data_IF_001318784432
#
_entry.id   IF_001318784432
#
_cell.length_a   1.000
_cell.length_b   1.000
_cell.length_c   1.000
_cell.angle_alpha   90.00
_cell.angle_beta   90.00
_cell.angle_gamma   90.00
#
_symmetry.space_group_name_H-M   'P 1'
#
loop_
_entity.id
_entity.type
_entity.pdbx_description
1 polymer ?
#
# COMPACT_ATOMS: atom_id res chain seq x y z
N UNK A 1 -10.49 12.54 -7.95
CA UNK A 1 -10.32 12.26 -6.26
C UNK A 1 -9.50 11.87 -5.19
N UNK A 2 -9.53 12.27 -4.53
CA UNK A 2 -8.08 11.77 -3.27
C UNK A 2 -8.44 11.29 -2.08
N UNK A 3 -8.53 10.16 -1.64
CA UNK A 3 -8.88 9.84 0.06
C UNK A 3 -7.84 9.40 0.65
N UNK A 4 -7.75 9.65 2.11
CA UNK A 4 -6.86 9.83 3.14
C UNK A 4 -6.93 7.73 2.84
N UNK A 5 -6.11 7.03 3.48
CA UNK A 5 -5.72 6.13 3.31
C UNK A 5 -4.66 5.50 4.30
N UNK A 6 -4.90 4.32 5.67
CA UNK A 6 -4.36 4.71 6.59
C UNK A 6 -4.43 2.94 6.69
N UNK A 7 -3.24 1.70 7.41
CA UNK A 7 -3.69 0.29 7.34
C UNK A 7 -2.01 0.18 8.04
N UNK A 8 -2.45 -1.09 9.18
CA UNK A 8 -1.17 -1.25 9.73
C UNK A 8 -0.56 -2.75 8.96
N UNK A 9 0.66 -2.67 8.59
CA UNK A 9 1.47 -3.95 8.32
C UNK A 9 2.47 -4.67 9.66
N UNK A 10 1.96 -5.86 9.09
CA UNK A 10 2.76 -6.69 10.13
C UNK A 10 3.66 -7.25 9.57
N UNK A 11 5.42 -7.18 9.71
CA UNK A 11 6.51 -7.97 9.66
C UNK A 11 6.57 -8.72 10.36
N UNK A 12 6.71 -10.15 9.79
CA UNK A 12 7.40 -11.25 10.51
C UNK A 12 8.28 -11.57 10.66
N UNK A 13 9.49 -11.35 11.27
CA UNK A 13 11.00 -12.22 11.49
C UNK A 13 11.22 -12.81 12.11
N UNK A 14 11.34 -14.31 11.61
CA UNK A 14 11.23 -15.24 12.89
C UNK A 14 10.56 -15.48 14.65
N UNK A 15 10.78 -14.43 15.03
CA UNK A 15 10.00 -14.76 16.39
C UNK A 15 9.20 -13.39 16.63
N UNK A 16 9.37 -12.29 16.13
CA UNK A 16 9.55 -10.88 16.01
C UNK A 16 8.26 -10.59 15.30
N UNK A 17 7.24 -9.70 15.58
CA UNK A 17 6.44 -8.94 14.97
C UNK A 17 6.44 -8.01 15.35
N UNK A 18 6.90 -7.34 14.23
CA UNK A 18 7.43 -5.92 13.61
C UNK A 18 5.71 -5.14 13.35
N UNK A 19 4.66 -4.11 14.27
CA UNK A 19 3.72 -3.28 13.62
C UNK A 19 4.32 -2.12 13.00
N UNK A 20 4.23 -2.26 11.57
CA UNK A 20 4.55 -1.19 10.69
C UNK A 20 3.26 -0.15 10.73
N UNK A 21 3.07 0.80 10.43
CA UNK A 21 2.16 1.65 10.02
C UNK A 21 2.24 2.42 8.52
N UNK A 22 1.08 2.16 7.97
CA UNK A 22 1.66 2.74 6.15
C UNK A 22 0.06 4.04 6.07
N UNK A 23 0.73 5.21 5.91
CA UNK A 23 -0.10 6.08 6.15
C UNK A 23 -0.02 6.79 4.62
N UNK A 24 -0.48 7.36 4.07
CA UNK A 24 -0.86 8.06 2.22
C UNK A 24 -2.39 8.17 1.89
N UNK A 25 -2.26 8.60 0.60
CA UNK A 25 -3.40 9.33 -0.38
C UNK A 25 -3.59 8.58 -1.30
N UNK A 26 -4.63 7.72 -1.53
CA UNK A 26 -5.05 7.15 -3.00
C UNK A 26 -5.65 7.95 -3.98
N UNK A 27 -5.14 8.76 -4.67
CA UNK A 27 -5.95 9.63 -5.45
C UNK A 27 -6.39 9.05 -6.82
N UNK A 28 -7.46 8.96 -7.22
CA UNK A 28 -7.66 8.57 -8.78
C UNK A 28 -8.07 9.86 -9.59
N UNK A 29 -6.89 9.89 -10.49
CA UNK A 29 -6.73 10.96 -11.94
C UNK A 29 -6.83 10.41 -13.03
N UNK A 30 -7.67 11.25 -13.88
CA UNK A 30 -8.36 10.69 -15.12
C UNK A 30 -8.24 8.77 -15.31
N UNK A 31 -7.50 8.04 -15.63
CA UNK A 31 -7.34 6.62 -16.09
C UNK A 31 -6.57 6.36 -15.35
N UNK A 32 -5.95 7.02 -13.94
CA UNK A 32 -4.98 6.05 -13.26
C UNK A 32 -5.34 6.19 -11.64
N UNK A 33 -4.82 5.22 -11.00
CA UNK A 33 -5.51 4.78 -9.64
C UNK A 33 -3.66 5.26 -8.93
N UNK A 34 -3.24 6.27 -8.11
CA UNK A 34 -2.00 7.04 -7.92
C UNK A 34 -2.02 6.37 -5.86
N UNK A 35 -1.50 6.09 -5.37
CA UNK A 35 -0.84 5.99 -4.17
C UNK A 35 0.39 6.05 -3.32
N UNK A 36 0.21 7.01 -3.14
CA UNK A 36 1.66 7.96 -2.23
C UNK A 36 1.48 7.69 -0.90
N UNK A 37 2.38 7.42 -0.36
CA UNK A 37 2.82 6.35 1.12
C UNK A 37 3.87 6.69 1.51
N UNK A 38 3.99 7.10 3.16
CA UNK A 38 5.13 6.39 3.62
C UNK A 38 4.85 5.28 4.62
N UNK A 39 5.78 4.55 5.11
CA UNK A 39 5.82 3.76 6.30
C UNK A 39 6.70 4.54 7.63
N UNK A 40 5.89 4.29 9.20
CA UNK A 40 6.14 4.44 10.40
C UNK A 40 6.63 3.75 10.70
N UNK A 41 7.34 3.24 12.06
CA UNK A 41 7.38 2.70 13.14
C UNK A 41 5.93 2.76 13.99
N UNK A 42 5.62 1.87 15.47
CA UNK A 42 4.93 1.81 16.07
C UNK A 42 4.72 3.63 17.30
N UNK A 43 5.95 3.69 16.96
CA UNK A 43 6.17 5.28 17.50
C UNK A 43 5.76 6.47 16.63
N UNK A 44 5.57 5.97 16.00
CA UNK A 44 5.19 7.24 14.53
C UNK A 44 6.74 7.76 13.89
N UNK A 45 7.78 7.17 14.05
CA UNK A 45 9.06 7.72 13.44
C UNK A 45 8.84 7.16 11.34
N UNK A 46 9.24 8.09 10.93
CA UNK A 46 9.34 7.28 9.24
C UNK A 46 10.67 6.59 9.38
N UNK A 47 10.29 5.11 8.65
CA UNK A 47 10.92 4.40 8.15
C UNK A 47 10.80 4.08 6.57
N UNK A 48 10.19 4.98 6.21
CA UNK A 48 10.69 5.18 4.78
C UNK A 48 10.55 6.35 4.20
N UNK A 49 10.95 6.96 3.05
CA UNK A 49 11.07 8.14 1.82
C UNK A 49 9.35 8.45 1.56
N UNK A 50 8.93 9.09 1.12
CA UNK A 50 7.79 9.22 -0.10
C UNK A 50 7.92 7.69 -0.93
N UNK A 51 6.91 7.15 -0.69
CA UNK A 51 6.97 5.84 -1.93
C UNK A 51 5.13 6.52 -2.87
N UNK A 52 5.81 5.40 -4.46
CA UNK A 52 4.39 5.65 -4.96
C UNK A 52 4.39 4.53 -5.67
N UNK A 53 3.28 4.03 -5.81
CA UNK A 53 2.31 3.24 -6.02
C UNK A 53 1.42 3.98 -7.20
N UNK A 54 1.27 3.51 -8.67
CA UNK A 54 0.54 3.64 -9.72
C UNK A 54 0.30 2.57 -10.30
N UNK A 55 -1.11 2.86 -10.80
CA UNK A 55 -1.90 2.04 -12.01
C UNK A 55 -2.81 2.25 -12.35
N UNK A 56 -2.59 2.10 -14.34
CA UNK A 56 -3.69 2.64 -14.91
C UNK A 56 -4.68 1.48 -14.94
N UNK A 57 -5.91 1.95 -15.28
CA UNK A 57 -7.42 1.41 -14.66
C UNK A 57 -7.81 0.05 -15.79
N UNK A 58 -7.04 0.52 -17.10
CA UNK A 58 -7.11 -0.73 -17.55
C UNK A 58 -5.79 -2.10 -17.98
N UNK A 59 -5.56 -1.47 -16.65
CA UNK A 59 -4.31 -2.60 -15.91
C UNK A 59 -5.05 -2.91 -14.99
N UNK A 60 -6.16 -3.10 -14.16
CA UNK A 60 -6.75 -3.93 -13.28
C UNK A 60 -8.18 -4.50 -14.27
N UNK A 61 -7.30 -5.92 -13.84
CA UNK A 61 -8.37 -7.22 -13.91
C UNK A 61 -9.68 -7.24 -13.55
N UNK A 62 -9.46 -7.20 -11.58
CA UNK A 62 -10.41 -7.43 -11.14
C UNK A 62 -10.58 -6.69 -9.86
N UNK A 63 -11.74 -6.02 -9.60
CA UNK A 63 -11.48 -5.18 -8.18
C UNK A 63 -12.41 -6.53 -7.34
N UNK A 64 -12.24 -6.11 -6.29
CA UNK A 64 -13.06 -7.17 -5.03
C UNK A 64 -13.14 -6.39 -3.84
N UNK A 65 -14.47 -6.09 -3.43
CA UNK A 65 -14.61 -5.36 -2.10
C UNK A 65 -14.90 -6.21 -1.42
N UNK A 66 -13.91 -6.88 0.03
CA UNK A 66 -14.52 -7.34 0.84
C UNK A 66 -14.98 -6.35 2.31
N UNK A 67 -16.15 -6.32 2.76
CA UNK A 67 -16.87 -6.08 3.87
C UNK A 67 -15.90 -6.47 5.44
N UNK A 68 -15.29 -5.73 5.72
CA UNK A 68 -14.86 -6.18 7.29
C UNK A 68 -15.74 -6.70 8.15
N UNK A 69 -15.44 -7.93 9.02
CA UNK A 69 -16.45 -7.92 10.01
C UNK A 69 -16.36 -6.67 11.13
N UNK A 70 -17.08 -6.59 11.96
CA UNK A 70 -17.82 -5.62 12.97
C UNK A 70 -15.71 -4.89 13.10
N UNK A 71 -15.67 -3.32 12.81
CA UNK A 71 -14.92 -2.62 13.50
C UNK A 71 -13.10 -2.68 12.28
N UNK A 72 -13.34 -3.95 11.43
CA UNK A 72 -12.39 -3.87 10.92
C UNK A 72 -11.87 -3.28 9.62
N UNK A 73 -12.86 -2.38 9.34
CA UNK A 73 -12.77 -1.29 7.65
C UNK A 73 -13.20 -2.63 6.78
N UNK A 74 -14.00 -2.07 5.58
CA UNK A 74 -13.53 -3.02 4.46
C UNK A 74 -12.45 -2.78 3.85
N UNK A 75 -12.29 -4.13 3.06
CA UNK A 75 -10.68 -4.40 2.26
C UNK A 75 -10.96 -3.85 0.54
N UNK A 76 -10.64 -3.16 -0.22
CA UNK A 76 -10.74 -2.93 -1.66
C UNK A 76 -9.25 -4.09 -2.30
N UNK A 77 -9.48 -5.10 -2.81
CA UNK A 77 -8.64 -5.90 -3.52
C UNK A 77 -8.44 -5.31 -4.92
N UNK A 78 -7.43 -5.22 -5.35
CA UNK A 78 -7.18 -4.65 -6.60
C UNK A 78 -6.47 -6.40 -7.72
N UNK A 79 -6.69 -6.55 -8.17
CA UNK A 79 -5.97 -7.68 -9.55
C UNK A 79 -5.38 -7.27 -10.31
N UNK A 80 -4.57 -7.26 -10.78
CA UNK A 80 -3.63 -6.53 -12.43
C UNK A 80 -3.42 -7.22 -13.17
N UNK A 81 -3.57 -7.21 -14.52
CA UNK A 81 -2.95 -7.97 -15.55
C UNK A 81 -1.88 -8.20 -15.73
N UNK A 82 -0.97 -7.38 -15.66
CA UNK A 82 0.42 -7.05 -15.33
C UNK A 82 1.11 -6.50 -14.04
N UNK A 83 2.48 -6.84 -13.78
CA UNK A 83 2.98 -6.23 -12.50
C UNK A 83 2.81 -4.38 -12.59
N UNK A 84 2.24 -4.12 -11.63
CA UNK A 84 2.66 -2.41 -12.03
C UNK A 84 3.91 -2.12 -11.32
N UNK A 85 4.58 -1.42 -11.89
CA UNK A 85 5.54 -0.84 -11.32
C UNK A 85 5.90 -0.77 -9.91
N UNK A 86 6.68 -1.41 -9.01
CA UNK A 86 6.66 -0.74 -7.55
C UNK A 86 8.18 -0.35 -8.11
N UNK A 87 8.15 1.31 -7.43
CA UNK A 87 9.48 1.45 -7.14
C UNK A 87 9.99 0.39 -6.27
N UNK A 88 11.00 -0.04 -6.16
CA UNK A 88 11.57 -0.56 -4.95
C UNK A 88 11.49 -0.54 -4.04
N UNK A 89 10.47 -1.55 -3.05
CA UNK A 89 9.91 -0.94 -1.46
C UNK A 89 11.83 -0.56 -1.03
N UNK A 90 11.99 0.82 -0.48
CA UNK A 90 12.98 1.10 0.30
C UNK A 90 12.96 -0.08 1.69
N UNK A 91 13.99 -0.83 1.45
CA UNK A 91 14.72 -1.36 2.66
C UNK A 91 13.98 -3.46 1.83
N UNK A 92 13.49 -3.80 0.74
CA UNK A 92 13.29 -4.78 0.40
C UNK A 92 14.80 -5.22 -0.49
N UNK A 93 15.03 -6.33 -0.35
CA UNK A 93 16.26 -6.75 -1.40
C UNK A 93 16.32 -7.00 -3.01
N UNK A 94 15.26 -6.69 -3.40
CA UNK A 94 14.72 -6.04 -4.63
C UNK A 94 15.53 -4.47 -4.75
N UNK A 95 15.23 -3.85 -4.01
CA UNK A 95 15.82 -2.15 -3.78
C UNK A 95 17.78 -2.26 -3.42
N UNK A 96 18.29 -3.41 -3.49
CA UNK A 96 19.67 -3.49 -2.72
C UNK A 96 20.59 -3.84 -4.68
N UNK A 97 19.52 -4.21 -5.16
CA UNK A 97 20.25 -4.23 -7.00
C UNK A 97 20.37 -2.70 -7.61
#
# INVERSE_FOLDING_TARGET
MSIPFNYSMYETKDVQVTVKEVQGILSFMDRELLFEYKVYDMHGNALSNLSKFSIQLEHIKRLKYKKGFLFSGGKLILEANQWAFFEPIPGSEQGLL
#
